data_IF_609448386619
#
_entry.id   IF_609448386619
#
_cell.length_a   1.000
_cell.length_b   1.000
_cell.length_c   1.000
_cell.angle_alpha   90.00
_cell.angle_beta   90.00
_cell.angle_gamma   90.00
#
_symmetry.space_group_name_H-M   'P 1'
#
loop_
_entity.id
_entity.type
_entity.pdbx_description
1 polymer ?
#
# COMPACT_ATOMS: atom_id res chain seq x y z
N UNK A 1 11.06 -21.38 16.08
CA UNK A 1 10.95 -20.39 17.18
C UNK A 1 9.37 -20.61 17.63
N UNK A 2 8.38 -20.39 18.36
CA UNK A 2 7.34 -20.46 18.26
C UNK A 2 6.49 -19.21 18.75
N UNK A 3 5.74 -18.30 17.31
CA UNK A 3 5.38 -17.22 16.93
C UNK A 3 4.70 -17.17 18.39
N UNK A 4 4.92 -15.73 19.27
CA UNK A 4 4.07 -15.83 20.12
C UNK A 4 2.84 -14.48 20.35
N UNK A 5 1.82 -14.83 20.64
CA UNK A 5 0.77 -14.37 20.81
C UNK A 5 -0.02 -13.25 21.70
N UNK A 6 -0.35 -12.16 21.37
CA UNK A 6 -0.32 -11.08 22.20
C UNK A 6 -1.37 -10.56 22.16
N UNK A 7 -2.51 -10.08 22.87
CA UNK A 7 -3.57 -9.02 22.19
C UNK A 7 -2.94 -7.25 22.32
N UNK A 8 -2.92 -6.76 21.24
CA UNK A 8 -2.19 -5.25 21.13
C UNK A 8 -2.81 -4.42 20.53
N UNK A 9 -3.19 -3.28 20.57
CA UNK A 9 -3.78 -2.38 19.92
C UNK A 9 -2.49 -1.90 18.26
N UNK A 10 -3.10 -1.87 17.36
CA UNK A 10 -2.63 -1.78 15.81
C UNK A 10 -3.07 -0.54 15.12
N UNK A 11 -2.33 0.43 14.56
CA UNK A 11 -2.39 1.21 13.88
C UNK A 11 -1.73 1.12 12.64
N UNK A 12 -2.55 1.36 11.63
CA UNK A 12 -2.42 1.04 10.24
C UNK A 12 -2.62 2.91 9.67
N UNK A 13 -1.62 3.52 9.04
CA UNK A 13 -1.21 4.65 8.21
C UNK A 13 -1.05 4.81 6.91
N UNK A 14 -1.43 5.57 6.11
CA UNK A 14 -1.35 4.97 4.42
C UNK A 14 -1.44 6.61 3.82
N UNK A 15 -0.74 7.15 2.37
CA UNK A 15 -0.73 8.17 2.28
C UNK A 15 -2.74 8.41 0.99
N UNK A 16 -3.26 9.00 1.44
CA UNK A 16 -4.09 8.99 0.32
C UNK A 16 -3.73 9.40 -0.91
N UNK A 17 -4.53 8.64 -2.36
CA UNK A 17 -3.70 9.01 -3.38
C UNK A 17 -2.12 9.58 -3.94
N UNK A 18 -1.54 8.65 -2.98
CA UNK A 18 0.24 8.72 -3.27
C UNK A 18 0.61 8.53 -4.31
N UNK A 19 -0.14 8.03 -5.86
CA UNK A 19 0.20 7.59 -6.95
C UNK A 19 0.09 9.29 -7.97
N UNK A 20 -0.88 10.04 -7.63
CA UNK A 20 -1.14 11.03 -8.04
C UNK A 20 -0.04 12.27 -7.58
N UNK A 21 0.40 12.27 -6.14
CA UNK A 21 1.28 13.05 -5.59
C UNK A 21 2.59 12.51 -6.51
N UNK A 22 3.00 11.49 -6.83
CA UNK A 22 4.23 11.27 -7.62
C UNK A 22 4.71 11.27 -9.03
N UNK A 23 3.04 11.39 -9.88
CA UNK A 23 2.96 11.91 -10.97
C UNK A 23 3.27 13.39 -11.37
N UNK A 24 2.53 14.38 -9.95
CA UNK A 24 2.48 15.83 -10.05
C UNK A 24 4.29 16.56 -9.85
N UNK A 25 4.97 15.36 -8.60
CA UNK A 25 6.23 16.19 -8.00
C UNK A 25 6.95 14.81 -7.47
N UNK A 26 8.08 13.95 -8.03
CA UNK A 26 8.23 12.68 -7.32
C UNK A 26 9.34 13.17 -6.32
N UNK A 27 10.52 14.11 -6.43
CA UNK A 27 11.45 14.60 -5.31
C UNK A 27 10.57 14.71 -4.30
N UNK A 28 9.92 15.77 -4.31
CA UNK A 28 8.64 16.58 -3.26
C UNK A 28 7.95 15.88 -2.19
N UNK A 29 7.22 14.63 -3.29
CA UNK A 29 6.53 13.78 -2.34
C UNK A 29 7.35 12.61 -1.36
N UNK A 30 8.67 12.35 -2.46
CA UNK A 30 9.02 11.58 -1.55
C UNK A 30 9.81 12.08 -0.33
N UNK A 31 10.16 13.48 -0.20
CA UNK A 31 10.97 13.77 0.64
C UNK A 31 9.88 14.44 1.80
N UNK A 32 8.98 14.15 1.21
CA UNK A 32 7.90 15.08 2.31
C UNK A 32 7.04 13.44 2.98
N UNK A 33 7.28 12.43 2.19
CA UNK A 33 6.82 11.16 2.82
C UNK A 33 8.53 10.91 3.39
N UNK A 34 9.18 11.21 3.61
CA UNK A 34 10.11 10.75 4.18
C UNK A 34 10.12 12.13 5.84
N UNK A 35 9.71 13.18 5.28
CA UNK A 35 9.26 13.91 7.09
C UNK A 35 8.38 13.60 7.40
N UNK A 36 7.36 13.46 7.13
CA UNK A 36 6.28 12.45 7.30
C UNK A 36 5.93 11.42 8.52
N UNK A 37 7.16 10.75 7.79
CA UNK A 37 7.22 8.94 8.68
C UNK A 37 8.47 9.72 9.89
N UNK A 38 9.25 10.42 9.70
CA UNK A 38 9.92 10.62 11.19
C UNK A 38 9.09 11.31 12.23
N UNK A 39 8.11 12.24 11.79
CA UNK A 39 7.31 12.88 12.75
C UNK A 39 6.54 11.92 13.15
N UNK A 40 5.74 11.14 12.65
CA UNK A 40 5.09 9.52 13.14
C UNK A 40 5.49 8.94 13.69
N UNK A 41 7.26 8.37 13.50
CA UNK A 41 8.16 7.50 14.70
C UNK A 41 7.84 8.16 15.86
N UNK A 42 8.53 9.51 15.95
CA UNK A 42 8.57 10.19 16.79
C UNK A 42 7.20 10.31 18.04
N UNK A 43 6.33 10.51 17.04
CA UNK A 43 4.89 10.75 18.00
C UNK A 43 4.53 8.87 18.43
N UNK A 44 5.12 7.88 17.38
CA UNK A 44 4.85 6.97 18.02
C UNK A 44 5.73 6.34 19.56
N UNK A 45 6.81 6.25 19.05
CA UNK A 45 7.75 6.59 20.38
C UNK A 45 7.49 7.24 21.60
N UNK A 46 6.85 8.85 21.46
CA UNK A 46 6.54 9.28 22.49
C UNK A 46 5.29 8.67 23.56
N UNK A 47 4.24 7.97 22.75
CA UNK A 47 2.92 7.08 22.88
C UNK A 47 3.78 6.09 23.29
N UNK A 48 4.58 5.64 23.62
CA UNK A 48 4.92 4.06 23.84
C UNK A 48 4.92 3.38 22.58
N UNK A 49 4.58 3.50 21.18
CA UNK A 49 4.47 2.48 20.05
C UNK A 49 5.46 1.85 19.70
N UNK A 50 5.66 0.99 18.83
CA UNK A 50 6.65 0.08 18.28
C UNK A 50 6.32 0.50 16.88
N UNK A 51 7.36 0.93 16.22
CA UNK A 51 6.84 0.67 14.29
C UNK A 51 7.29 -0.68 14.03
N UNK A 52 6.29 -1.66 13.96
CA UNK A 52 6.79 -2.94 13.30
C UNK A 52 7.51 -2.98 12.13
N UNK A 53 6.52 -2.43 10.64
CA UNK A 53 7.03 -2.04 9.33
C UNK A 53 6.39 -1.05 8.80
N UNK A 54 7.36 -0.90 7.61
CA UNK A 54 7.34 0.16 6.76
C UNK A 54 7.18 -0.42 5.55
N UNK A 55 6.29 -1.15 4.51
CA UNK A 55 6.38 -1.50 3.07
C UNK A 55 5.35 -0.07 2.18
N UNK A 56 6.09 -0.12 1.02
CA UNK A 56 5.42 0.71 0.88
C UNK A 56 5.35 2.59 1.10
N UNK A 57 4.51 3.46 1.19
CA UNK A 57 4.15 4.41 1.73
C UNK A 57 3.87 4.37 3.23
N UNK A 58 2.97 3.04 3.28
CA UNK A 58 2.30 2.73 4.53
C UNK A 58 2.55 2.58 5.71
N UNK A 59 2.68 3.25 7.50
CA UNK A 59 3.11 3.00 8.69
C UNK A 59 2.36 1.71 9.46
N UNK A 60 3.21 1.06 10.14
CA UNK A 60 2.31 -0.17 10.62
C UNK A 60 2.88 -0.26 11.93
N UNK A 61 1.75 0.60 13.00
CA UNK A 61 2.56 0.87 14.70
C UNK A 61 1.87 0.23 15.24
N UNK A 62 2.37 -0.56 16.26
CA UNK A 62 2.20 -1.77 17.71
C UNK A 62 1.99 -0.58 19.02
N UNK A 63 0.74 -0.64 19.57
CA UNK A 63 0.76 -0.22 20.73
C UNK A 63 0.39 -1.52 22.23
N UNK A 64 0.66 -1.02 23.00
CA UNK A 64 0.61 -1.94 24.04
C UNK A 64 -0.75 -1.42 25.12
N UNK A 65 -0.88 -0.29 24.62
CA UNK A 65 -2.10 0.81 25.32
C UNK A 65 -3.49 1.12 24.18
N UNK A 66 -4.56 0.83 24.58
CA UNK A 66 -5.61 1.43 23.24
C UNK A 66 -5.76 2.83 23.25
N UNK A 67 -5.32 3.27 24.33
CA UNK A 67 -5.57 4.98 24.86
C UNK A 67 -4.35 5.85 24.03
N UNK A 68 -3.38 5.42 24.27
CA UNK A 68 -1.83 5.55 23.39
C UNK A 68 -2.01 5.64 22.45
N UNK A 69 -2.50 4.23 21.85
CA UNK A 69 -2.79 4.45 20.08
C UNK A 69 -3.47 5.41 19.36
N UNK A 70 -4.92 5.56 20.17
CA UNK A 70 -5.64 6.81 19.79
C UNK A 70 -5.11 8.17 19.76
N UNK A 71 -4.59 8.53 21.02
CA UNK A 71 -3.60 9.70 21.41
C UNK A 71 -2.55 10.37 20.04
N UNK A 72 -1.85 8.94 19.80
CA UNK A 72 -0.62 9.19 18.67
C UNK A 72 -1.50 9.43 17.28
N UNK A 73 -3.01 8.79 17.21
CA UNK A 73 -3.54 8.91 16.49
C UNK A 73 -3.77 10.23 15.70
N UNK A 74 -4.87 10.79 17.18
CA UNK A 74 -5.26 12.26 16.85
C UNK A 74 -3.76 13.53 17.17
N UNK A 75 -2.78 12.96 17.52
CA UNK A 75 -1.23 13.99 17.43
C UNK A 75 -1.24 13.87 16.05
N UNK A 76 -0.98 13.27 15.97
CA UNK A 76 -0.04 12.68 14.13
C UNK A 76 -0.80 13.45 12.82
N UNK A 77 -2.55 13.21 13.01
CA UNK A 77 -3.36 14.23 11.84
C UNK A 77 -3.39 15.11 12.38
N UNK A 78 -3.35 15.49 13.85
CA UNK A 78 -3.18 16.99 13.89
C UNK A 78 -1.69 18.02 13.42
N UNK A 79 -0.58 17.38 13.56
CA UNK A 79 0.85 17.62 13.04
C UNK A 79 0.51 17.31 11.52
N UNK A 80 0.27 16.32 10.96
CA UNK A 80 0.31 16.80 9.63
C UNK A 80 -0.89 17.98 9.09
N UNK A 81 -1.99 17.92 9.83
CA UNK A 81 -2.94 18.68 8.86
C UNK A 81 -1.97 20.63 9.27
N UNK A 82 -1.64 20.45 9.92
CA UNK A 82 -0.60 22.05 10.52
C UNK A 82 0.36 22.33 9.41
N UNK A 83 1.22 20.81 9.25
CA UNK A 83 1.87 20.87 7.96
C UNK A 83 1.10 21.52 6.36
N UNK A 84 0.26 20.39 6.50
CA UNK A 84 -0.45 20.62 5.16
C UNK A 84 -1.08 21.83 5.05
N UNK A 85 -1.00 22.90 6.06
CA UNK A 85 -1.80 23.68 5.92
C UNK A 85 -1.26 25.18 4.94
N UNK A 86 -0.06 24.86 4.60
CA UNK A 86 1.02 25.81 3.59
C UNK A 86 1.40 25.45 2.33
N UNK A 87 0.37 24.44 2.22
CA UNK A 87 0.66 23.63 0.92
C UNK A 87 -0.45 24.03 -0.02
N UNK A 88 0.09 24.04 -1.08
CA UNK A 88 -1.24 23.78 -2.44
C UNK A 88 -2.39 22.04 -2.27
N UNK A 89 -3.55 22.58 -2.44
CA UNK A 89 -4.32 21.23 -2.33
C UNK A 89 -3.74 20.16 -3.16
N UNK A 90 -3.36 20.40 -4.46
CA UNK A 90 -2.21 19.26 -5.57
C UNK A 90 -1.27 18.13 -4.51
N UNK A 91 -0.60 19.34 -3.61
CA UNK A 91 0.40 19.10 -2.98
C UNK A 91 0.52 18.22 -1.69
N UNK A 92 -1.24 18.87 -0.81
CA UNK A 92 -1.32 17.97 0.40
C UNK A 92 -1.37 16.74 0.63
N UNK A 93 -0.38 16.12 1.70
CA UNK A 93 -0.09 14.61 2.08
C UNK A 93 -1.31 14.17 2.69
N UNK A 94 -2.35 13.54 2.46
CA UNK A 94 -3.73 13.60 3.74
C UNK A 94 -3.03 11.89 3.86
N UNK A 95 -3.02 11.61 5.27
CA UNK A 95 -3.03 10.20 5.83
C UNK A 95 -4.32 9.63 6.03
N UNK A 96 -4.48 8.84 6.06
CA UNK A 96 -5.37 8.03 6.86
C UNK A 96 -4.93 6.47 7.66
N UNK A 97 -6.08 6.89 8.67
CA UNK A 97 -5.97 5.82 9.95
C UNK A 97 -6.51 5.06 10.20
N UNK A 98 -6.10 3.67 10.29
CA UNK A 98 -7.16 2.74 10.70
C UNK A 98 -6.45 2.13 12.44
N UNK A 99 -7.11 2.17 13.11
CA UNK A 99 -6.67 1.29 14.40
C UNK A 99 -7.45 0.12 14.72
N UNK A 100 -7.14 -1.19 15.41
CA UNK A 100 -7.58 -2.23 16.07
C UNK A 100 -7.04 -2.43 17.01
N UNK A 101 -7.99 -3.31 17.74
CA UNK A 101 -7.69 -4.04 19.13
C UNK A 101 -7.51 -5.52 18.89
N UNK A 102 -6.85 -6.58 18.24
CA UNK A 102 -7.20 -7.66 18.56
C UNK A 102 -5.59 -8.89 18.52
N UNK A 103 -5.71 -10.34 18.51
CA UNK A 103 -4.79 -11.08 19.06
C UNK A 103 -3.70 -11.02 17.63
N UNK A 104 -2.60 -10.93 18.08
CA UNK A 104 -1.52 -10.68 16.64
C UNK A 104 -0.19 -12.01 17.28
N UNK A 105 -0.03 -11.85 16.20
CA UNK A 105 1.20 -13.37 16.42
C UNK A 105 2.95 -12.12 16.28
N UNK A 106 3.36 -12.27 16.98
CA UNK A 106 4.49 -11.83 17.06
C UNK A 106 5.87 -12.19 16.86
N UNK A 107 6.56 -12.06 15.51
CA UNK A 107 7.84 -13.10 15.08
C UNK A 107 8.91 -12.17 14.77
N UNK A 108 9.82 -12.08 15.81
CA UNK A 108 10.87 -10.97 16.20
C UNK A 108 10.98 -9.74 15.80
N UNK A 109 10.57 -8.35 15.37
CA UNK A 109 10.08 -7.53 15.05
C UNK A 109 8.68 -7.22 14.43
N UNK A 110 8.34 -8.38 13.41
CA UNK A 110 7.22 -9.00 12.88
C UNK A 110 5.93 -8.88 13.48
N UNK A 111 4.72 -8.21 13.00
CA UNK A 111 3.57 -8.84 13.38
C UNK A 111 2.68 -9.10 12.05
N UNK A 112 2.00 -10.32 12.83
CA UNK A 112 0.85 -10.94 11.70
C UNK A 112 -0.64 -11.55 12.23
N UNK A 113 -1.19 -11.30 10.80
CA UNK A 113 -2.88 -11.99 11.94
C UNK A 113 -3.88 -11.25 11.67
N UNK A 114 -5.50 -11.28 11.98
CA UNK A 114 -6.34 -10.81 11.48
C UNK A 114 -6.03 -9.57 12.27
N UNK A 115 -5.72 -8.73 13.41
CA UNK A 115 -5.90 -7.76 14.10
C UNK A 115 -5.15 -7.05 13.24
N UNK A 116 -4.02 -7.13 12.21
CA UNK A 116 -3.67 -6.31 11.73
C UNK A 116 -4.05 -6.00 10.22
N UNK A 117 -4.85 -7.44 9.54
CA UNK A 117 -5.78 -7.45 8.00
C UNK A 117 -6.69 -6.14 9.18
N UNK A 118 -7.73 -6.48 9.91
CA UNK A 118 -8.96 -5.40 9.99
C UNK A 118 -8.07 -4.31 10.33
N UNK A 119 -7.30 -3.90 11.21
CA UNK A 119 -6.23 -2.48 10.59
C UNK A 119 -6.10 -1.86 9.96
N UNK A 120 -5.36 -2.20 8.89
CA UNK A 120 -5.58 -2.24 7.10
C UNK A 120 -6.69 -1.88 6.59
N UNK A 121 -7.73 -2.59 6.78
CA UNK A 121 -9.07 -2.20 5.89
C UNK A 121 -9.51 -0.94 6.62
N UNK A 122 -9.56 -0.72 8.10
CA UNK A 122 -10.10 0.70 8.53
C UNK A 122 -9.15 1.41 7.76
N UNK A 123 -7.71 1.65 7.73
CA UNK A 123 -7.20 2.68 7.02
C UNK A 123 -7.74 2.75 6.15
N UNK A 124 -8.53 2.04 4.89
CA UNK A 124 -8.56 1.97 3.31
C UNK A 124 -9.31 2.64 3.40
N UNK A 125 -10.77 2.70 4.53
CA UNK A 125 -12.04 2.37 4.42
C UNK A 125 -11.99 4.28 4.89
N UNK A 126 -11.00 4.76 5.82
CA UNK A 126 -10.93 6.12 6.65
C UNK A 126 -10.79 7.33 5.34
N UNK A 127 -11.20 8.19 6.04
CA UNK A 127 -11.65 9.33 4.80
C UNK A 127 -10.35 10.06 4.74
N UNK A 128 -9.64 10.83 4.06
CA UNK A 128 -8.86 11.33 3.81
C UNK A 128 -8.81 12.49 4.88
N UNK A 129 -7.70 12.13 5.86
CA UNK A 129 -7.41 12.93 6.74
C UNK A 129 -7.49 12.33 7.85
N UNK A 130 -8.36 11.34 8.17
CA UNK A 130 -9.29 11.14 8.93
C UNK A 130 -8.36 9.70 9.96
N UNK A 131 -9.45 9.00 11.30
CA UNK A 131 -8.93 8.13 11.96
C UNK A 131 -10.23 7.47 11.96
N UNK A 132 -10.58 5.74 11.63
CA UNK A 132 -11.64 4.92 11.56
C UNK A 132 -10.97 4.19 13.00
N UNK A 133 -11.74 3.75 13.79
CA UNK A 133 -11.28 2.70 14.66
C UNK A 133 -12.90 1.38 15.09
N UNK A 134 -12.02 0.37 15.17
CA UNK A 134 -13.02 -0.43 15.38
C UNK A 134 -14.14 -0.78 16.78
N UNK A 135 -14.63 -1.53 16.19
CA UNK A 135 -15.98 -1.29 18.12
C UNK A 135 -14.82 -1.75 19.22
N UNK A 136 -13.93 -2.35 18.92
CA UNK A 136 -12.83 -3.37 19.89
C UNK A 136 -12.26 -2.30 20.79
N UNK A 137 -11.96 -1.23 19.94
CA UNK A 137 -11.07 -0.02 20.38
C UNK A 137 -11.60 1.46 20.96
N UNK A 138 -13.05 1.50 19.97
CA UNK A 138 -14.15 2.52 20.41
C UNK A 138 -14.55 2.16 22.52
N UNK A 139 -14.95 0.85 21.91
CA UNK A 139 -15.08 0.44 23.72
C UNK A 139 -14.27 0.87 24.61
N UNK A 140 -12.97 0.83 24.25
CA UNK A 140 -12.29 1.15 25.36
C UNK A 140 -11.49 2.75 25.53
N UNK A 141 -11.98 3.68 24.46
CA UNK A 141 -11.78 4.71 24.81
C UNK A 141 -12.89 6.25 24.41
N UNK A 142 -13.95 5.53 24.73
CA UNK A 142 -15.50 6.07 24.34
C UNK A 142 -15.46 6.91 25.79
N UNK A 143 -15.05 6.19 26.82
CA UNK A 143 -15.49 6.96 28.33
C UNK A 143 -14.04 7.39 28.66
N UNK A 144 -12.93 7.45 27.61
CA UNK A 144 -11.57 7.76 28.72
C UNK A 144 -11.28 9.16 27.90
N UNK A 145 -11.77 9.10 27.05
CA UNK A 145 -11.42 10.40 26.00
C UNK A 145 -12.54 11.68 25.85
N UNK A 146 -11.78 12.68 26.00
CA UNK A 146 -13.06 13.65 25.57
C UNK A 146 -13.00 14.23 24.00
N UNK A 147 -12.59 13.15 22.89
CA UNK A 147 -13.19 12.81 21.71
C UNK A 147 -14.20 12.64 21.40
N UNK A 148 -15.07 13.13 20.10
CA UNK A 148 -16.54 13.30 19.74
C UNK A 148 -15.96 12.06 18.69
N UNK A 149 -16.48 10.82 18.45
CA UNK A 149 -16.71 9.73 17.78
C UNK A 149 -18.51 9.50 16.93
N UNK A 150 -18.35 9.09 15.45
CA UNK A 150 -19.37 9.17 14.78
C UNK A 150 -19.41 7.21 14.08
N UNK A 151 -20.17 6.83 14.53
CA UNK A 151 -20.72 5.69 14.16
C UNK A 151 -21.14 5.23 12.49
N UNK A 152 -19.98 4.81 11.74
CA UNK A 152 -20.26 4.36 10.10
C UNK A 152 -20.58 2.96 10.06
N UNK A 153 -21.18 2.47 10.93
CA UNK A 153 -22.09 0.44 10.96
C UNK A 153 -20.83 -0.11 10.83
N UNK A 154 -21.48 -1.41 10.00
CA UNK A 154 -21.08 -2.29 9.69
C UNK A 154 -19.91 -2.51 8.24
N UNK A 155 -18.99 -2.72 8.40
CA UNK A 155 -18.01 -2.67 7.14
C UNK A 155 -17.54 -4.28 7.34
N UNK A 156 -17.61 -4.73 5.89
CA UNK A 156 -17.39 -5.84 5.45
C UNK A 156 -15.85 -5.90 5.03
N UNK A 157 -15.04 -6.80 6.03
CA UNK A 157 -13.40 -6.89 5.78
C UNK A 157 -13.37 -8.24 5.27
N UNK A 158 -12.44 -8.19 4.23
CA UNK A 158 -11.95 -9.50 3.43
C UNK A 158 -11.39 -10.41 4.07
N UNK A 159 -11.71 -11.62 4.44
CA UNK A 159 -10.92 -12.79 4.64
C UNK A 159 -11.26 -12.65 6.29
N UNK A 160 -12.58 -11.33 6.70
CA UNK A 160 -12.74 -11.76 7.96
C UNK A 160 -14.42 -12.04 7.92
N UNK A 161 -14.87 -12.93 8.59
CA UNK A 161 -16.20 -13.85 8.56
C UNK A 161 -17.22 -12.86 9.39
N UNK A 162 -17.32 -11.65 10.11
CA UNK A 162 -17.89 -11.21 11.04
C UNK A 162 -17.57 -9.69 10.01
N UNK A 163 -18.35 -8.80 9.94
CA UNK A 163 -18.06 -7.78 9.74
C UNK A 163 -17.83 -6.74 10.65
N UNK A 164 -17.37 -5.93 10.89
CA UNK A 164 -16.60 -5.35 11.60
C UNK A 164 -17.19 -4.00 11.85
N UNK A 165 -17.83 -3.62 12.87
CA UNK A 165 -18.70 -2.03 13.49
C UNK A 165 -17.87 -0.86 13.41
N UNK A 166 -17.72 0.27 12.95
CA UNK A 166 -16.74 1.08 12.76
C UNK A 166 -17.31 2.68 12.91
N UNK A 167 -16.17 3.19 13.61
CA UNK A 167 -16.37 4.82 14.47
C UNK A 167 -14.96 5.92 13.69
N UNK A 168 -15.63 6.50 12.90
CA UNK A 168 -14.78 7.56 12.97
C UNK A 168 -14.48 8.68 14.44
N UNK A 169 -13.78 9.17 14.04
CA UNK A 169 -12.84 10.02 15.02
C UNK A 169 -13.47 11.41 14.86
N UNK A 170 -13.65 12.34 15.35
CA UNK A 170 -14.26 13.95 15.25
C UNK A 170 -12.71 14.83 15.26
N UNK A 171 -12.01 14.84 14.46
CA UNK A 171 -10.97 15.84 14.65
C UNK A 171 -11.88 16.88 14.52
N UNK A 172 -11.15 18.23 14.86
CA UNK A 172 -11.79 19.28 14.45
C UNK A 172 -12.13 20.15 13.42
N UNK A 173 -13.34 20.26 13.05
CA UNK A 173 -14.19 20.41 11.97
C UNK A 173 -13.88 20.21 10.38
N UNK A 174 -13.49 18.60 10.66
CA UNK A 174 -13.65 17.97 9.39
C UNK A 174 -13.86 16.34 9.23
N UNK A 175 -15.18 16.26 9.47
CA UNK A 175 -16.25 15.08 9.20
C UNK A 175 -17.22 15.35 8.60
N UNK A 176 -17.65 15.57 7.22
CA UNK A 176 -18.06 15.61 6.50
C UNK A 176 -17.53 14.65 5.35
N UNK A 177 -18.53 13.60 5.18
CA UNK A 177 -18.63 12.63 3.70
C UNK A 177 -18.11 13.64 2.57
N UNK A 178 -17.60 13.51 1.88
CA UNK A 178 -17.39 13.45 0.27
C UNK A 178 -18.44 13.25 -0.47
N UNK A 179 -19.96 14.37 -0.39
CA UNK A 179 -20.77 14.07 -1.31
C UNK A 179 -20.43 13.85 -3.17
N UNK A 180 -20.39 12.43 -3.46
CA UNK A 180 -19.92 11.97 -4.90
C UNK A 180 -21.86 12.36 -4.90
N UNK A 181 -21.50 13.41 -5.71
CA UNK A 181 -22.70 14.03 -6.36
C UNK A 181 -22.94 13.51 -7.71
N UNK A 182 -23.57 12.45 -7.28
CA UNK A 182 -24.97 11.63 -8.73
C UNK A 182 -25.64 10.30 -8.01
N UNK A 183 -26.67 10.79 -7.52
CA UNK A 183 -27.76 9.85 -7.92
C UNK A 183 -29.23 10.74 -6.42
N UNK A 184 -29.60 11.49 -7.56
CA UNK A 184 -31.10 11.89 -7.40
C UNK A 184 -32.05 12.28 -8.35
N UNK A 185 -32.49 11.83 -9.23
CA UNK A 185 -33.27 11.79 -10.57
C UNK A 185 -33.60 10.85 -11.20
N UNK A 186 -34.53 10.07 -10.85
CA UNK A 186 -35.39 9.29 -11.69
C UNK A 186 -36.32 8.38 -10.88
N UNK A 187 -37.08 8.70 -10.29
CA UNK A 187 -38.09 8.02 -10.02
C UNK A 187 -39.68 8.93 -10.09
N UNK A 188 -40.09 8.83 -10.72
CA UNK A 188 -41.89 9.17 -11.18
C UNK A 188 -41.99 9.99 -12.81
N UNK A 189 -42.28 8.98 -13.55
CA UNK A 189 -43.75 9.27 -14.49
C UNK A 189 -43.73 8.22 -15.49
N UNK A 190 -44.84 7.42 -15.59
CA UNK A 190 -44.97 7.10 -17.16
C UNK A 190 -45.07 5.49 -17.27
N UNK A 191 -46.18 4.78 -16.68
CA UNK A 191 -46.54 3.59 -17.03
C UNK A 191 -47.02 3.50 -19.00
N UNK A 192 -47.05 2.71 -19.23
CA UNK A 192 -47.75 1.63 -20.12
C UNK A 192 -47.17 2.30 -21.49
N UNK A 193 -46.51 1.35 -22.16
CA UNK A 193 -47.13 0.36 -23.35
C UNK A 193 -45.72 -0.36 -23.41
N UNK A 194 -46.35 -2.03 -23.96
CA UNK A 194 -45.54 -3.35 -24.22
C UNK A 194 -44.53 -2.99 -25.40
N UNK A 195 -43.86 -3.90 -25.22
CA UNK A 195 -43.57 -4.97 -26.29
C UNK A 195 -42.25 -5.64 -26.92
N UNK A 196 -42.30 -6.99 -26.66
CA UNK A 196 -41.32 -7.71 -26.81
C UNK A 196 -40.12 -7.32 -27.64
N UNK A 197 -38.63 -7.67 -27.12
CA UNK A 197 -37.76 -8.32 -27.59
C UNK A 197 -36.63 -8.71 -26.72
N UNK A 198 -36.25 -10.36 -26.70
CA UNK A 198 -34.55 -11.01 -26.27
C UNK A 198 -33.35 -9.78 -26.66
N UNK A 199 -32.63 -10.20 -25.61
CA UNK A 199 -31.13 -9.63 -26.18
C UNK A 199 -30.33 -9.67 -24.81
N UNK A 200 -29.30 -10.65 -24.52
CA UNK A 200 -27.62 -11.05 -24.28
C UNK A 200 -27.44 -10.02 -23.40
N UNK A 201 -26.73 -10.64 -22.25
CA UNK A 201 -25.92 -9.94 -21.12
C UNK A 201 -24.47 -9.41 -21.69
N UNK A 202 -24.11 -7.93 -20.46
CA UNK A 202 -22.54 -8.57 -20.24
C UNK A 202 -22.57 -7.08 -19.12
N UNK A 203 -22.14 -7.63 -18.05
CA UNK A 203 -22.12 -6.94 -16.83
C UNK A 203 -21.12 -7.58 -16.11
N UNK A 204 -19.68 -7.62 -16.89
CA UNK A 204 -18.38 -7.49 -15.76
C UNK A 204 -17.60 -7.01 -16.09
N UNK A 205 -16.69 -5.94 -15.81
CA UNK A 205 -15.41 -5.61 -16.77
C UNK A 205 -14.65 -4.35 -16.09
N UNK A 206 -14.95 -4.12 -14.60
CA UNK A 206 -13.87 -3.27 -13.83
C UNK A 206 -12.52 -3.77 -13.47
N UNK A 207 -12.74 -4.97 -13.14
CA UNK A 207 -11.74 -5.95 -12.27
C UNK A 207 -10.77 -6.67 -12.90
N UNK A 208 -11.53 -6.78 -14.22
CA UNK A 208 -10.63 -7.60 -15.30
C UNK A 208 -9.36 -6.74 -16.01
N UNK A 209 -9.43 -5.21 -15.72
CA UNK A 209 -8.07 -4.72 -16.47
C UNK A 209 -6.76 -4.40 -15.79
N UNK A 210 -7.05 -4.58 -14.24
CA UNK A 210 -5.80 -4.93 -13.49
C UNK A 210 -5.13 -6.13 -13.30
N UNK A 211 -5.81 -7.26 -13.28
CA UNK A 211 -5.43 -8.72 -13.52
C UNK A 211 -5.19 -9.02 -14.64
N UNK A 212 -5.37 -8.23 -15.72
CA UNK A 212 -5.06 -8.10 -17.47
C UNK A 212 -3.72 -7.48 -17.59
N UNK A 213 -3.87 -6.50 -16.74
CA UNK A 213 -2.63 -5.49 -16.63
C UNK A 213 -0.96 -6.36 -16.31
N UNK A 214 -1.22 -6.75 -15.00
CA UNK A 214 -0.54 -8.06 -14.24
C UNK A 214 0.05 -9.24 -15.17
N UNK A 215 -1.15 -9.65 -15.62
CA UNK A 215 -0.71 -10.97 -16.47
C UNK A 215 0.07 -10.48 -17.61
N UNK A 216 -0.37 -9.43 -18.56
CA UNK A 216 -0.07 -8.48 -19.67
C UNK A 216 2.03 -8.42 -19.30
N UNK A 217 2.26 -8.11 -17.91
CA UNK A 217 3.52 -7.88 -17.78
C UNK A 217 4.38 -8.51 -17.56
N UNK A 218 3.87 -9.78 -16.95
CA UNK A 218 4.42 -11.53 -16.96
C UNK A 218 4.78 -12.10 -18.18
N UNK A 219 3.79 -11.95 -19.31
CA UNK A 219 3.88 -12.14 -20.38
C UNK A 219 4.84 -11.81 -21.57
N UNK A 220 4.73 -10.18 -21.37
CA UNK A 220 5.35 -9.65 -21.97
C UNK A 220 7.13 -10.13 -21.36
N UNK A 221 7.66 -9.91 -19.72
CA UNK A 221 8.16 -10.36 -19.74
C UNK A 221 8.87 -12.12 -20.18
N UNK A 222 8.12 -12.90 -20.09
CA UNK A 222 7.99 -14.25 -20.60
C UNK A 222 8.38 -13.84 -21.91
N UNK A 223 7.68 -13.44 -23.17
CA UNK A 223 8.07 -12.96 -24.72
C UNK A 223 9.49 -12.42 -25.07
N UNK A 224 9.98 -11.28 -24.02
CA UNK A 224 11.48 -11.30 -24.26
C UNK A 224 12.41 -11.96 -23.47
N UNK A 225 12.08 -12.97 -22.32
CA UNK A 225 12.86 -13.99 -22.22
C UNK A 225 13.56 -14.97 -23.02
N UNK A 226 11.52 -15.27 -23.83
CA UNK A 226 12.17 -16.57 -25.12
C UNK A 226 13.24 -16.08 -26.51
N UNK A 227 12.94 -14.70 -26.42
CA UNK A 227 13.82 -13.91 -27.38
C UNK A 227 15.11 -14.23 -27.29
N UNK A 228 16.12 -13.91 -25.54
CA UNK A 228 17.20 -14.58 -25.61
C UNK A 228 18.20 -15.22 -26.11
N UNK A 229 19.83 -14.79 -25.94
CA UNK A 229 20.66 -16.09 -26.38
C UNK A 229 20.01 -16.87 -25.22
N UNK A 230 20.68 -18.23 -25.76
CA UNK A 230 20.90 -19.22 -24.48
C UNK A 230 21.32 -19.20 -22.96
N UNK A 231 22.19 -18.59 -23.27
CA UNK A 231 23.27 -18.00 -22.02
C UNK A 231 22.45 -17.07 -21.00
N UNK A 232 21.98 -15.99 -21.68
CA UNK A 232 20.39 -15.48 -21.05
C UNK A 232 19.86 -15.86 -20.08
N UNK A 233 18.85 -16.57 -21.15
CA UNK A 233 18.14 -17.47 -20.97
C UNK A 233 18.68 -18.26 -19.23
N UNK A 234 19.38 -18.90 -19.51
CA UNK A 234 19.84 -19.71 -18.44
C UNK A 234 20.14 -18.40 -17.11
N UNK A 235 21.11 -18.15 -17.28
CA UNK A 235 21.60 -16.66 -16.13
C UNK A 235 20.04 -16.23 -15.35
N UNK A 236 19.07 -16.13 -15.69
CA UNK A 236 17.72 -15.38 -15.59
C UNK A 236 17.19 -16.38 -15.15
N UNK A 237 17.10 -17.97 -15.45
CA UNK A 237 16.74 -18.84 -14.88
C UNK A 237 17.37 -19.22 -13.15
N UNK A 238 18.54 -19.02 -13.28
CA UNK A 238 20.00 -18.86 -12.17
C UNK A 238 19.47 -18.28 -11.01
N UNK A 239 19.42 -16.99 -11.73
CA UNK A 239 19.32 -15.48 -10.35
C UNK A 239 17.64 -15.83 -9.61
N UNK A 240 16.53 -15.98 -10.62
CA UNK A 240 15.71 -16.66 -9.97
C UNK A 240 15.37 -17.81 -9.18
N UNK A 241 16.06 -19.16 -9.72
CA UNK A 241 16.26 -19.69 -8.85
C UNK A 241 17.24 -19.68 -7.47
N UNK A 242 17.69 -19.12 -7.39
CA UNK A 242 18.74 -18.08 -6.19
C UNK A 242 17.86 -17.39 -5.25
N UNK A 243 17.38 -16.33 -6.08
CA UNK A 243 16.33 -15.66 -5.48
C UNK A 243 14.90 -16.46 -4.57
N UNK A 244 14.52 -17.39 -5.01
CA UNK A 244 13.61 -18.62 -5.11
C UNK A 244 14.31 -19.04 -3.69
N UNK A 245 15.41 -19.54 -3.41
CA UNK A 245 16.39 -20.19 -2.62
C UNK A 245 16.58 -19.14 -1.38
N UNK A 246 16.56 -17.92 -1.85
CA UNK A 246 17.22 -17.42 -0.31
C UNK A 246 15.52 -16.82 0.18
N UNK A 247 14.63 -16.73 -1.00
CA UNK A 247 13.27 -16.86 -0.06
C UNK A 247 12.88 -18.23 1.04
N UNK A 248 13.26 -19.07 0.57
CA UNK A 248 13.13 -20.29 1.27
C UNK A 248 13.58 -20.54 2.56
N UNK A 249 15.48 -19.98 2.46
CA UNK A 249 16.34 -20.01 2.75
C UNK A 249 16.52 -19.61 4.38
N UNK A 250 16.09 -18.13 4.33
CA UNK A 250 16.50 -17.34 5.00
C UNK A 250 15.50 -15.94 4.87
N UNK A 251 14.12 -16.08 4.07
CA UNK A 251 13.23 -14.67 3.96
C UNK A 251 13.78 -14.00 3.71
N UNK A 252 14.02 -12.65 4.23
CA UNK A 252 14.55 -11.19 4.15
C UNK A 252 15.78 -10.58 4.36
N UNK A 253 16.38 -11.23 5.10
CA UNK A 253 17.76 -10.66 5.14
C UNK A 253 19.20 -11.91 5.87
N UNK A 254 20.20 -11.44 6.03
CA UNK A 254 21.18 -10.76 5.30
C UNK A 254 21.38 -11.70 3.36
N UNK A 255 21.66 -10.51 2.68
CA UNK A 255 22.03 -10.96 1.06
C UNK A 255 23.61 -11.69 1.23
N UNK A 256 23.25 -12.98 1.45
CA UNK A 256 24.10 -13.91 0.77
C UNK A 256 23.90 -14.24 -0.04
N UNK A 257 22.63 -13.91 -1.25
CA UNK A 257 22.21 -14.67 -2.16
C UNK A 257 23.12 -13.68 -3.36
N UNK A 258 23.93 -11.94 -3.59
CA UNK A 258 24.53 -11.18 -4.18
C UNK A 258 25.75 -11.91 -4.78
N UNK A 259 26.51 -12.64 -3.37
CA UNK A 259 28.00 -13.28 -3.81
C UNK A 259 28.11 -14.30 -4.97
N UNK A 260 26.91 -15.66 -4.87
CA UNK A 260 27.11 -16.33 -6.05
C UNK A 260 25.76 -15.78 -7.36
N UNK A 261 25.39 -14.49 -7.44
CA UNK A 261 24.95 -14.28 -8.73
C UNK A 261 25.97 -13.37 -9.19
N UNK A 262 26.67 -12.32 -8.73
CA UNK A 262 27.80 -11.50 -9.39
C UNK A 262 28.38 -11.99 -10.91
N UNK A 263 28.69 -13.28 -10.91
CA UNK A 263 29.57 -13.60 -11.74
C UNK A 263 28.77 -14.08 -12.88
N UNK A 264 27.30 -14.32 -12.76
CA UNK A 264 25.89 -14.26 -14.25
C UNK A 264 25.66 -13.20 -14.51
N UNK A 265 25.67 -11.79 -13.58
CA UNK A 265 25.18 -10.47 -13.95
C UNK A 265 26.24 -9.92 -14.65
N UNK A 266 27.66 -10.29 -14.48
CA UNK A 266 28.63 -9.61 -15.33
C UNK A 266 28.64 -10.02 -16.83
N UNK A 267 28.08 -11.59 -16.57
CA UNK A 267 28.05 -12.40 -17.83
C UNK A 267 26.82 -12.03 -18.76
N UNK A 268 26.06 -11.36 -18.38
CA UNK A 268 24.40 -10.71 -18.77
C UNK A 268 25.01 -9.26 -19.43
N UNK A 269 25.75 -8.54 -18.47
CA UNK A 269 26.74 -6.97 -18.66
C UNK A 269 27.42 -7.41 -19.83
N UNK A 270 27.86 -8.25 -19.72
CA UNK A 270 29.19 -8.30 -21.27
C UNK A 270 28.82 -8.67 -22.32
N UNK A 271 27.76 -9.72 -22.27
CA UNK A 271 26.99 -10.33 -23.52
C UNK A 271 26.10 -8.72 -24.42
N UNK A 272 25.53 -7.63 -23.34
CA UNK A 272 24.72 -6.90 -23.73
C UNK A 272 25.56 -5.67 -24.29
N UNK A 273 26.64 -5.47 -23.76
CA UNK A 273 27.71 -4.47 -24.23
C UNK A 273 28.60 -4.80 -25.18
N UNK A 274 29.19 -6.19 -24.81
CA UNK A 274 29.71 -6.52 -26.32
C UNK A 274 28.83 -6.74 -27.83
N UNK A 275 27.42 -6.42 -27.72
CA UNK A 275 26.47 -6.86 -28.80
C UNK A 275 26.88 -4.91 -29.45
N UNK A 276 27.31 -3.85 -28.70
CA UNK A 276 27.82 -2.67 -29.20
C UNK A 276 28.83 -2.42 -30.09
N UNK A 277 29.70 -3.55 -30.21
CA UNK A 277 31.27 -3.14 -30.77
C UNK A 277 31.71 -3.26 -32.56
N UNK A 278 30.61 -4.06 -33.12
CA UNK A 278 30.84 -4.29 -33.94
C UNK A 278 29.82 -3.62 -35.24
N UNK A 279 29.97 -2.32 -35.00
CA UNK A 279 29.63 -1.19 -36.03
C UNK A 279 30.32 -0.24 -36.29
N UNK A 280 31.61 -0.54 -36.00
CA UNK A 280 32.65 0.62 -36.81
C UNK A 280 33.70 0.13 -37.06
N UNK A 281 33.44 -0.69 -38.35
CA UNK A 281 35.04 -0.85 -39.60
C UNK A 281 34.73 -1.48 -40.68
N UNK A 282 33.72 -1.23 -41.20
CA UNK A 282 33.38 -1.39 -42.32
C UNK A 282 32.79 -0.23 -43.25
N UNK A 283 33.83 0.33 -44.18
CA UNK A 283 33.61 1.52 -45.31
C UNK A 283 34.75 3.00 -45.48
N UNK A 284 35.06 2.87 -46.37
CA UNK A 284 36.35 4.55 -46.20
C UNK A 284 37.24 4.25 -47.40
N UNK A 285 37.26 4.03 -48.32
CA UNK A 285 38.48 3.48 -48.81
C UNK A 285 38.64 5.24 -49.88
N UNK A 286 39.91 5.67 -49.15
CA UNK A 286 40.56 6.82 -50.37
C UNK A 286 42.04 6.78 -50.18
N UNK A 287 42.35 6.71 -51.76
CA UNK A 287 43.99 7.16 -52.09
C UNK A 287 44.24 8.75 -52.05
N UNK A 288 45.97 8.58 -51.68
CA UNK A 288 46.23 10.17 -52.96
C UNK A 288 47.40 9.57 -53.61
N UNK A 289 47.54 9.79 -54.62
CA UNK A 289 48.67 10.09 -55.50
C UNK A 289 49.41 8.91 -55.94
#
# INVERSE_FOLDING_TARGET
MRAKRRLAAVMCADVAHYARLMEVDEDGTLDRLKSYREIMSQLAERHNGRIVNTWGDAVIIEFSSVVEAVQCAVEIQTELSLRNADLPDARKMEFRIGLNLGDLMVEGDDIYGDGVNVAARLQELAPRGGILLSQSVYDQVRSKMALGFEPLGLQQVKNVSEPVETYAVRLGGRNAPEEDGTRADQEERHSESGSTHNGDGAGHRAGDRDVAAFANGFEQARAWLMRQPRVVRRCVFMIGFFFLLNLLTTGLSPLWFVWPSLPFFVAVMWHLFSGKGDRKFRGGSHQPD
#
